data_IF_865095280291
#
_entry.id   IF_865095280291
#
_cell.length_a   1.000
_cell.length_b   1.000
_cell.length_c   1.000
_cell.angle_alpha   90.00
_cell.angle_beta   90.00
_cell.angle_gamma   90.00
#
_symmetry.space_group_name_H-M   'P 1'
#
loop_
_entity.id
_entity.type
_entity.pdbx_description
1 polymer ?
#
# COMPACT_ATOMS: atom_id res chain seq x y z
N UNK A 1 -26.93 4.78 10.71
CA UNK A 1 -25.85 4.82 9.37
C UNK A 1 -24.51 4.01 9.82
N UNK A 2 -24.64 3.08 10.04
CA UNK A 2 -23.46 2.16 10.47
C UNK A 2 -22.78 1.64 9.10
N UNK A 3 -21.58 2.64 8.88
CA UNK A 3 -20.46 2.34 8.06
C UNK A 3 -19.45 1.78 8.35
N UNK A 4 -19.28 0.57 8.69
CA UNK A 4 -17.87 -0.33 8.76
C UNK A 4 -17.74 -1.85 8.26
N UNK A 5 -18.65 -2.13 7.40
CA UNK A 5 -18.47 -3.59 6.80
C UNK A 5 -18.79 -3.33 5.36
N UNK A 6 -17.38 -3.92 4.96
CA UNK A 6 -17.94 -4.30 3.26
C UNK A 6 -17.97 -5.67 3.20
N UNK A 7 -19.16 -5.92 2.53
CA UNK A 7 -20.34 -6.86 2.32
C UNK A 7 -19.18 -7.73 1.54
N UNK A 8 -18.97 -9.24 2.01
CA UNK A 8 -18.11 -9.99 0.78
C UNK A 8 -18.11 -9.74 -0.67
N UNK A 9 -16.98 -9.55 -1.12
CA UNK A 9 -16.39 -9.32 -2.27
C UNK A 9 -17.48 -8.91 -3.50
N UNK A 10 -16.87 -7.57 -4.01
CA UNK A 10 -18.01 -6.55 -5.01
C UNK A 10 -17.12 -5.92 -6.23
N UNK A 11 -16.13 -6.35 -6.68
CA UNK A 11 -15.08 -5.99 -7.58
C UNK A 11 -14.58 -6.73 -8.57
N UNK A 12 -14.83 -6.55 -9.84
CA UNK A 12 -14.18 -7.07 -10.94
C UNK A 12 -12.35 -6.92 -11.49
N UNK A 13 -11.87 -6.00 -10.34
CA UNK A 13 -10.39 -5.62 -10.28
C UNK A 13 -9.16 -6.51 -10.06
N UNK A 14 -8.41 -6.72 -11.06
CA UNK A 14 -7.39 -7.70 -10.66
C UNK A 14 -5.93 -6.90 -11.43
N UNK A 15 -5.05 -7.16 -10.05
CA UNK A 15 -3.56 -6.45 -10.53
C UNK A 15 -3.13 -7.49 -11.84
N UNK A 16 -2.48 -5.70 -12.52
CA UNK A 16 -2.28 -5.30 -13.71
C UNK A 16 -0.89 -6.75 -13.34
N UNK A 17 -0.15 -7.05 -14.56
CA UNK A 17 1.09 -7.80 -14.45
C UNK A 17 2.52 -6.94 -13.94
N UNK A 18 2.18 -5.11 -14.30
CA UNK A 18 3.21 -4.57 -14.05
C UNK A 18 3.03 -4.56 -12.36
N UNK A 19 2.09 -4.52 -11.58
CA UNK A 19 1.66 -4.39 -10.26
C UNK A 19 2.55 -5.67 -9.60
N UNK A 20 2.24 -6.81 -10.36
CA UNK A 20 2.65 -8.02 -9.69
C UNK A 20 4.40 -8.02 -9.33
N UNK A 21 4.42 -7.49 -11.12
CA UNK A 21 6.14 -7.25 -11.38
C UNK A 21 6.84 -6.60 -10.04
N UNK A 22 6.29 -5.04 -9.78
CA UNK A 22 6.66 -4.58 -8.67
C UNK A 22 7.17 -4.98 -7.46
N UNK A 23 5.65 -5.98 -7.33
CA UNK A 23 5.66 -6.99 -5.62
C UNK A 23 7.08 -7.95 -5.80
N UNK A 24 7.75 -7.90 -6.82
CA UNK A 24 9.06 -8.83 -7.13
C UNK A 24 10.28 -8.25 -5.24
N UNK A 25 10.23 -9.20 -4.79
CA UNK A 25 11.19 -8.99 -3.39
C UNK A 25 10.12 -8.36 -2.22
N UNK A 26 8.83 -8.62 -2.52
CA UNK A 26 8.03 -8.13 -0.98
C UNK A 26 7.67 -9.34 -0.39
N UNK A 27 7.37 -8.60 0.71
CA UNK A 27 7.10 -9.95 1.80
C UNK A 27 5.71 -10.60 1.47
N UNK A 28 5.73 -11.71 1.05
CA UNK A 28 4.57 -12.90 0.92
C UNK A 28 3.25 -12.64 1.75
N UNK A 29 2.99 -11.92 2.76
CA UNK A 29 1.75 -11.66 3.66
C UNK A 29 1.43 -10.64 3.14
N UNK A 30 2.34 -9.53 2.87
CA UNK A 30 1.78 -8.14 2.36
C UNK A 30 1.29 -8.26 0.75
N UNK A 31 2.08 -9.42 -0.16
CA UNK A 31 1.51 -9.84 -1.40
C UNK A 31 0.12 -10.24 -1.34
N UNK A 32 0.03 -11.40 -0.29
CA UNK A 32 -1.57 -11.62 0.02
C UNK A 32 -2.63 -10.99 0.50
N UNK A 33 -2.03 -9.75 1.17
CA UNK A 33 -3.24 -8.72 1.99
C UNK A 33 -3.13 -7.57 0.48
N UNK A 34 -1.96 -7.27 -0.50
CA UNK A 34 -2.56 -6.69 -1.57
C UNK A 34 -3.68 -7.05 -2.33
N UNK A 35 -3.35 -8.33 -2.46
CA UNK A 35 -4.08 -9.19 -4.21
C UNK A 35 -5.67 -9.47 -2.81
N UNK A 36 -5.77 -9.37 -1.59
CA UNK A 36 -7.13 -10.08 -1.22
C UNK A 36 -7.83 -8.12 -1.31
N UNK A 37 -6.83 -7.26 -1.04
CA UNK A 37 -7.66 -5.58 -1.06
C UNK A 37 -8.33 -5.48 -2.14
N UNK A 38 -7.05 -6.03 -3.66
CA UNK A 38 -7.80 -5.58 -5.11
C UNK A 38 -9.70 -5.78 -5.29
N UNK A 39 -9.98 -7.02 -4.50
CA UNK A 39 -10.68 -8.11 -4.37
C UNK A 39 -12.31 -7.21 -3.45
N UNK A 40 -11.25 -6.34 -2.83
CA UNK A 40 -12.08 -5.59 -1.68
C UNK A 40 -12.72 -4.41 -1.86
N UNK A 41 -12.01 -3.92 -3.16
CA UNK A 41 -11.34 -2.40 -2.68
C UNK A 41 -12.81 -1.66 -3.76
N UNK A 42 -13.35 -1.07 -3.37
CA UNK A 42 -14.61 -0.10 -3.99
C UNK A 42 -14.09 0.79 -5.26
N UNK A 43 -12.57 1.00 -5.68
CA UNK A 43 -11.78 1.61 -6.54
C UNK A 43 -10.68 0.42 -7.03
N UNK A 44 -10.41 0.85 -8.32
CA UNK A 44 -9.35 -0.24 -9.27
C UNK A 44 -7.70 0.43 -8.55
N UNK A 45 -6.93 -0.11 -8.11
CA UNK A 45 -5.97 0.29 -7.36
C UNK A 45 -4.48 -0.51 -8.54
N UNK A 46 -3.53 0.11 -8.10
CA UNK A 46 -2.12 -0.36 -8.78
C UNK A 46 -1.03 -0.37 -8.01
N UNK A 47 -0.12 -1.38 -8.00
CA UNK A 47 0.91 -0.97 -7.10
C UNK A 47 2.01 -0.40 -7.75
N UNK A 48 2.65 0.63 -7.31
CA UNK A 48 3.44 1.84 -8.07
C UNK A 48 4.97 1.33 -7.07
N UNK A 49 5.31 0.88 -6.41
CA UNK A 49 6.39 0.46 -5.40
C UNK A 49 6.40 -0.72 -4.88
N UNK A 50 7.10 -1.29 -4.74
CA UNK A 50 7.38 -2.80 -3.69
C UNK A 50 8.98 -2.08 -3.56
N UNK A 51 9.69 -3.13 -3.37
CA UNK A 51 11.17 -3.68 -2.56
C UNK A 51 12.08 -2.29 -3.63
N UNK A 52 12.46 -1.28 -2.56
CA UNK A 52 13.54 -0.28 -2.87
C UNK A 52 15.02 -0.96 -2.55
N UNK A 53 16.63 -0.35 -3.34
CA UNK A 53 17.90 0.03 -3.10
C UNK A 53 17.72 0.83 -2.14
N UNK A 54 18.85 0.99 -1.61
CA UNK A 54 19.07 2.34 -1.06
C UNK A 54 19.46 3.49 -1.89
N UNK A 55 20.02 3.19 -2.92
CA UNK A 55 20.05 4.05 -4.14
C UNK A 55 18.88 4.60 -4.24
N UNK A 56 17.82 3.96 -4.54
CA UNK A 56 16.52 4.59 -5.11
C UNK A 56 15.64 5.13 -3.84
N UNK A 57 15.77 4.89 -2.95
CA UNK A 57 15.65 5.47 -1.56
C UNK A 57 16.38 6.66 -1.41
N UNK A 58 17.57 6.55 -1.32
CA UNK A 58 18.49 8.19 -1.46
C UNK A 58 17.83 9.14 -2.43
N UNK A 59 17.32 8.90 -3.87
CA UNK A 59 16.80 9.75 -4.76
C UNK A 59 15.56 10.22 -4.38
N UNK A 60 14.70 9.50 -3.63
CA UNK A 60 13.54 9.53 -2.68
C UNK A 60 13.74 10.87 -1.67
N UNK A 61 14.58 11.08 -0.86
CA UNK A 61 15.17 11.57 -0.17
C UNK A 61 15.69 13.14 -0.58
N UNK A 62 16.39 12.87 -1.06
CA UNK A 62 17.12 14.08 -1.99
C UNK A 62 16.36 15.10 -2.79
N UNK A 63 14.91 14.34 -2.90
CA UNK A 63 14.04 15.13 -3.44
C UNK A 63 12.91 15.50 -2.63
N UNK A 64 13.17 15.40 -1.31
CA UNK A 64 12.17 15.59 -0.33
C UNK A 64 10.98 14.74 -0.02
N UNK A 65 11.09 13.80 -0.92
CA UNK A 65 9.69 13.05 -1.27
C UNK A 65 10.05 11.65 0.39
N UNK A 66 10.76 11.52 1.06
CA UNK A 66 11.44 11.07 2.32
C UNK A 66 11.44 11.53 3.40
N UNK A 67 11.51 10.77 3.92
CA UNK A 67 12.61 11.61 5.17
C UNK A 67 13.53 10.32 6.09
N UNK A 68 13.91 9.52 5.03
CA UNK A 68 14.75 8.14 5.17
C UNK A 68 15.71 7.90 4.08
N UNK A 69 17.18 7.98 4.56
CA UNK A 69 18.14 8.50 3.27
C UNK A 69 18.74 7.21 2.75
N UNK A 70 18.00 6.11 3.18
CA UNK A 70 18.45 5.24 2.77
C UNK A 70 19.72 4.31 2.86
N UNK A 71 20.04 4.74 3.89
CA UNK A 71 21.67 4.31 4.41
C UNK A 71 21.49 4.34 5.72
N UNK A 72 21.57 5.48 6.32
CA UNK A 72 21.64 5.52 8.34
C UNK A 72 20.14 4.73 8.90
N UNK A 73 19.12 6.48 8.17
CA UNK A 73 17.64 5.50 8.17
C UNK A 73 16.70 4.84 7.05
N UNK A 74 16.93 3.58 7.19
CA UNK A 74 16.05 2.43 6.20
C UNK A 74 14.63 2.44 6.53
N UNK A 75 14.29 2.22 4.72
CA UNK A 75 12.37 2.39 4.38
C UNK A 75 11.83 0.81 4.58
N UNK A 76 11.01 0.55 5.14
CA UNK A 76 10.07 -0.77 5.16
C UNK A 76 10.04 -1.19 3.41
N UNK A 77 10.14 -0.25 2.40
CA UNK A 77 10.61 -0.62 1.29
C UNK A 77 11.89 -1.54 0.96
N UNK A 78 13.23 -1.02 1.78
CA UNK A 78 14.20 -1.55 1.41
C UNK A 78 14.62 -2.82 1.92
N UNK A 79 13.54 -3.27 2.86
CA UNK A 79 13.29 -4.29 3.81
C UNK A 79 12.73 -5.30 2.86
N UNK A 80 11.60 -4.97 2.32
CA UNK A 80 10.17 -5.62 1.58
C UNK A 80 8.96 -5.86 2.09
N UNK A 81 9.01 -5.09 3.00
CA UNK A 81 7.62 -5.14 3.83
C UNK A 81 6.90 -3.83 3.79
N UNK A 82 7.07 -3.00 2.73
CA UNK A 82 6.06 -2.05 2.30
C UNK A 82 5.80 -2.07 0.63
N UNK A 83 4.37 -1.54 0.04
CA UNK A 83 4.47 -1.41 -0.91
C UNK A 83 3.60 0.45 -1.16
N UNK A 84 3.78 0.82 -1.95
CA UNK A 84 3.02 1.88 -2.23
C UNK A 84 1.98 1.48 -3.64
N UNK A 85 0.77 2.30 -3.45
CA UNK A 85 -0.44 2.39 -4.60
C UNK A 85 -1.04 3.28 -5.19
N UNK A 86 -1.16 3.48 -6.38
CA UNK A 86 -2.15 4.49 -7.07
C UNK A 86 -3.55 3.87 -7.18
N UNK A 87 -4.65 4.93 -6.70
CA UNK A 87 -5.87 4.80 -7.36
C UNK A 87 -6.42 5.26 -8.45
N UNK A 88 -7.44 4.29 -9.25
CA UNK A 88 -8.29 4.78 -10.30
C UNK A 88 -9.56 5.52 -9.83
N UNK A 89 -10.10 6.85 -10.63
CA UNK A 89 -11.49 7.43 -10.39
C UNK A 89 -11.91 6.70 -11.09
N UNK A 90 -13.72 6.75 -11.42
CA UNK A 90 -14.37 6.52 -11.96
C UNK A 90 -14.80 6.36 -13.45
N UNK A 91 -13.65 7.29 -14.07
CA UNK A 91 -13.56 7.04 -15.57
C UNK A 91 -11.95 5.96 -15.55
N UNK A 92 -11.39 5.59 -14.73
CA UNK A 92 -10.38 5.13 -14.74
C UNK A 92 -9.06 5.54 -14.45
N UNK A 93 -9.10 7.25 -14.02
CA UNK A 93 -7.76 7.61 -14.29
C UNK A 93 -7.38 8.03 -12.73
N UNK A 94 -5.87 8.02 -13.12
CA UNK A 94 -5.53 8.01 -11.82
C UNK A 94 -5.48 9.60 -10.72
N UNK A 95 -5.97 9.84 -10.14
CA UNK A 95 -6.51 10.38 -8.91
C UNK A 95 -5.03 9.99 -7.46
N UNK A 96 -5.40 10.92 -7.16
CA UNK A 96 -4.52 11.71 -5.96
C UNK A 96 -5.62 12.19 -4.66
N UNK A 97 -6.41 11.85 -4.86
CA UNK A 97 -7.72 12.57 -4.09
C UNK A 97 -7.73 11.64 -2.39
N UNK A 98 -7.27 12.32 -1.54
CA UNK A 98 -6.90 11.62 -0.20
C UNK A 98 -8.02 10.47 -0.17
N UNK A 99 -9.32 11.01 -0.37
CA UNK A 99 -10.46 10.53 0.24
C UNK A 99 -10.90 8.95 -1.03
N UNK A 100 -10.23 8.75 -2.18
CA UNK A 100 -9.94 7.58 -2.73
C UNK A 100 -8.83 6.97 -1.82
N UNK A 101 -7.87 6.95 -1.62
CA UNK A 101 -6.83 5.85 -0.74
C UNK A 101 -7.05 5.93 0.41
N UNK A 102 -8.08 6.85 0.97
CA UNK A 102 -8.77 6.21 2.17
C UNK A 102 -9.90 4.98 2.17
N UNK A 103 -10.59 5.36 1.29
CA UNK A 103 -11.98 4.15 0.84
C UNK A 103 -10.68 2.45 0.40
N UNK A 104 -9.90 2.85 -0.16
CA UNK A 104 -8.83 1.79 -0.79
C UNK A 104 -8.61 1.30 0.48
N UNK A 105 -7.56 2.09 1.20
CA UNK A 105 -7.37 1.64 2.66
C UNK A 105 -8.28 0.84 3.94
N UNK A 106 -9.81 1.11 3.61
CA UNK A 106 -10.45 0.14 4.30
C UNK A 106 -10.56 -1.38 3.63
N UNK A 107 -10.01 -1.49 2.39
CA UNK A 107 -9.89 -2.61 1.86
C UNK A 107 -8.68 -3.54 1.79
N UNK A 108 -7.66 -2.62 1.90
CA UNK A 108 -6.41 -3.08 2.78
C UNK A 108 -6.73 -3.57 4.08
N UNK A 109 -7.30 -3.00 5.03
CA UNK A 109 -7.25 -2.97 6.37
C UNK A 109 -8.37 -4.34 6.99
N UNK A 110 -9.13 -4.75 5.74
CA UNK A 110 -10.30 -5.99 5.89
C UNK A 110 -9.42 -6.75 5.68
N UNK A 111 -8.49 -6.84 4.22
CA UNK A 111 -7.88 -8.08 3.87
C UNK A 111 -6.77 -8.53 4.64
N UNK A 112 -6.12 -7.58 5.52
CA UNK A 112 -5.22 -7.52 6.66
C UNK A 112 -6.02 -8.44 8.29
N UNK A 113 -7.13 -7.41 7.90
CA UNK A 113 -7.86 -8.70 9.10
C UNK A 113 -8.46 -9.95 9.10
N UNK A 114 -8.74 -10.48 7.55
CA UNK A 114 -9.06 -11.62 6.90
C UNK A 114 -7.99 -12.51 7.17
N UNK A 115 -6.65 -12.33 6.52
CA UNK A 115 -5.68 -13.13 6.59
C UNK A 115 -4.94 -12.76 8.03
N UNK A 116 -5.42 -12.38 9.23
CA UNK A 116 -4.54 -12.45 10.06
C UNK A 116 -2.90 -11.61 10.27
N UNK A 117 -3.06 -10.70 9.38
CA UNK A 117 -1.46 -9.82 8.87
C UNK A 117 -1.48 -8.67 9.60
N UNK A 118 -0.92 -8.28 10.08
CA UNK A 118 -1.04 -6.50 11.15
C UNK A 118 -0.17 -5.99 9.96
N UNK A 119 -0.79 -4.86 9.60
CA UNK A 119 -0.55 -3.94 8.65
C UNK A 119 -0.25 -2.05 9.40
N UNK A 120 -0.11 -1.49 8.57
CA UNK A 120 -0.15 0.21 9.02
C UNK A 120 -0.52 0.67 7.56
N UNK A 121 -1.30 1.84 7.84
CA UNK A 121 -1.17 2.40 6.33
C UNK A 121 -0.89 3.68 6.56
N UNK A 122 -0.19 4.51 5.90
CA UNK A 122 0.51 5.66 5.64
C UNK A 122 -0.38 7.18 6.12
N UNK A 123 -1.58 6.91 5.41
CA UNK A 123 -2.58 7.80 5.89
C UNK A 123 -3.37 8.08 7.54
N UNK A 124 -2.86 6.62 8.46
CA UNK A 124 -3.15 7.30 9.40
C UNK A 124 -2.46 7.36 10.04
N UNK A 125 -0.90 7.94 10.17
CA UNK A 125 0.32 8.39 10.66
C UNK A 125 -0.29 9.95 10.84
N UNK A 126 0.17 10.56 11.93
CA UNK A 126 0.13 11.38 13.08
C UNK A 126 0.54 12.81 12.15
N UNK A 127 1.64 12.14 11.22
CA UNK A 127 2.30 13.60 10.70
C UNK A 127 2.55 13.11 9.58
N UNK A 128 2.85 13.76 8.10
CA UNK A 128 3.29 13.19 7.28
C UNK A 128 2.63 11.96 6.48
N UNK A 129 0.95 12.12 6.85
CA UNK A 129 0.38 11.20 6.00
C UNK A 129 0.23 10.89 4.61
N UNK A 130 0.99 9.93 4.21
CA UNK A 130 0.69 8.88 3.18
C UNK A 130 0.01 8.00 2.67
N UNK A 131 -0.90 8.67 1.74
CA UNK A 131 -2.19 7.98 1.35
C UNK A 131 -1.75 6.58 0.74
N UNK A 132 -0.47 6.68 -0.19
CA UNK A 132 -0.25 5.12 -1.03
C UNK A 132 0.50 4.22 -0.02
N UNK A 133 0.38 4.91 0.71
CA UNK A 133 1.98 3.48 1.63
C UNK A 133 1.32 3.38 2.20
N UNK A 134 1.43 1.53 2.15
CA UNK A 134 1.07 0.54 3.05
C UNK A 134 2.48 -0.20 3.41
N UNK A 135 2.66 -0.63 4.70
CA UNK A 135 3.26 -1.59 5.44
C UNK A 135 2.95 -2.62 6.23
N UNK A 136 3.81 -3.72 6.67
CA UNK A 136 3.59 -4.77 7.51
C UNK A 136 4.43 -4.35 8.84
N UNK A 137 3.58 -4.28 10.57
CA UNK A 137 3.99 -3.65 11.42
C UNK A 137 5.15 -3.86 12.02
N UNK A 138 5.86 -3.38 11.93
CA UNK A 138 7.69 -3.61 12.22
C UNK A 138 7.48 -4.07 13.74
N UNK A 139 6.71 -3.70 14.34
CA UNK A 139 6.37 -4.76 15.95
C UNK A 139 6.54 -6.40 15.69
N UNK A 140 6.15 -6.63 14.60
CA UNK A 140 5.91 -7.79 14.41
C UNK A 140 6.72 -8.75 13.25
N UNK A 141 6.58 -8.11 12.35
CA UNK A 141 7.91 -8.12 11.11
C UNK A 141 9.06 -7.46 11.01
N UNK A 142 10.09 -7.91 11.68
CA UNK A 142 11.71 -7.29 11.67
C UNK A 142 12.02 -6.86 10.34
#
# INVERSE_FOLDING_TARGET
MNRKTVTKTVSQWHLSARSEARMVGVHSDLKAVVRRAIELSPFDFGITSGKRTAKQQNALFKKGASQLDGYSKISRHQTGHAVDFVVYDEDGKVTWGFSYYEQVSWAFKQAARELGVSIIWGGDWASFKDGPHVELNKAIYR
#
